data_IF_970454088072
#
_entry.id   IF_970454088072
#
_cell.length_a   1.000
_cell.length_b   1.000
_cell.length_c   1.000
_cell.angle_alpha   90.00
_cell.angle_beta   90.00
_cell.angle_gamma   90.00
#
_symmetry.space_group_name_H-M   'P 1'
#
loop_
_entity.id
_entity.type
_entity.pdbx_description
1 polymer ?
#
# COMPACT_ATOMS: atom_id res chain seq x y z
N UNK A 1 31.23 -10.78 -54.14
CA UNK A 1 31.23 -12.09 -53.15
C UNK A 1 30.82 -11.83 -52.47
N UNK A 2 29.26 -12.20 -51.70
CA UNK A 2 28.66 -11.63 -50.42
C UNK A 2 29.55 -12.81 -49.58
N UNK A 3 29.62 -12.75 -48.34
CA UNK A 3 30.28 -13.19 -46.93
C UNK A 3 29.45 -12.77 -46.13
N UNK A 4 28.39 -13.37 -45.37
CA UNK A 4 27.44 -13.48 -44.60
C UNK A 4 27.97 -13.67 -42.87
N UNK A 5 27.91 -12.98 -41.79
CA UNK A 5 28.31 -13.22 -40.23
C UNK A 5 28.19 -14.94 -40.29
N UNK A 6 29.28 -14.38 -38.69
CA UNK A 6 28.82 -15.57 -37.88
C UNK A 6 29.27 -14.64 -36.30
N UNK A 7 28.11 -13.75 -35.83
CA UNK A 7 28.10 -13.51 -34.77
C UNK A 7 28.01 -13.92 -33.37
N UNK A 8 29.09 -15.01 -33.62
CA UNK A 8 28.80 -15.69 -32.17
C UNK A 8 28.45 -14.50 -30.91
N UNK A 9 27.47 -14.86 -30.41
CA UNK A 9 26.78 -14.14 -29.21
C UNK A 9 27.83 -14.65 -27.75
N UNK A 10 28.18 -13.75 -27.18
CA UNK A 10 28.64 -14.09 -25.90
C UNK A 10 28.51 -15.13 -24.85
N UNK A 11 28.85 -16.49 -24.57
CA UNK A 11 27.97 -16.64 -23.42
C UNK A 11 27.89 -16.20 -21.92
N UNK A 12 28.41 -14.94 -21.98
CA UNK A 12 27.97 -13.91 -21.05
C UNK A 12 27.05 -13.50 -21.07
N UNK A 13 26.04 -12.97 -22.35
CA UNK A 13 24.86 -12.11 -22.84
C UNK A 13 23.48 -12.47 -22.67
N UNK A 14 24.03 -14.24 -22.88
CA UNK A 14 22.72 -15.34 -22.49
C UNK A 14 22.63 -15.37 -21.28
N UNK A 15 23.34 -16.24 -20.38
CA UNK A 15 23.57 -15.22 -18.93
C UNK A 15 22.86 -14.62 -18.22
N UNK A 16 22.93 -13.38 -18.75
CA UNK A 16 22.28 -11.95 -18.35
C UNK A 16 21.22 -11.70 -18.85
N UNK A 17 20.56 -12.43 -19.90
CA UNK A 17 19.27 -12.08 -20.47
C UNK A 17 18.46 -13.02 -19.19
N UNK A 18 19.14 -14.08 -18.99
CA UNK A 18 18.34 -15.22 -18.27
C UNK A 18 17.94 -14.74 -17.23
N UNK A 19 19.15 -13.98 -16.67
CA UNK A 19 19.21 -13.23 -15.47
C UNK A 19 18.15 -12.08 -15.25
N UNK A 20 18.12 -11.08 -16.41
CA UNK A 20 16.96 -10.46 -16.39
C UNK A 20 15.91 -10.34 -16.66
N UNK A 21 15.35 -12.07 -17.61
CA UNK A 21 14.10 -12.64 -17.54
C UNK A 21 13.79 -12.91 -16.24
N UNK A 22 14.31 -13.58 -15.53
CA UNK A 22 13.63 -14.35 -13.96
C UNK A 22 13.84 -12.82 -13.26
N UNK A 23 14.24 -11.42 -13.02
CA UNK A 23 13.87 -10.61 -12.76
C UNK A 23 12.40 -9.60 -12.79
N UNK A 24 12.19 -9.80 -14.51
CA UNK A 24 11.11 -9.48 -14.65
C UNK A 24 9.68 -10.80 -14.16
N UNK A 25 9.95 -12.06 -14.10
CA UNK A 25 9.07 -13.00 -13.28
C UNK A 25 9.54 -13.12 -11.79
N UNK A 26 10.02 -12.10 -11.04
CA UNK A 26 9.82 -11.73 -9.82
C UNK A 26 8.91 -10.34 -9.40
N UNK A 27 9.60 -9.79 -10.58
CA UNK A 27 8.85 -8.34 -10.37
C UNK A 27 7.52 -8.59 -10.55
N UNK A 28 6.81 -9.21 -11.50
CA UNK A 28 5.38 -9.44 -11.88
C UNK A 28 5.03 -10.15 -10.70
N UNK A 29 5.35 -10.90 -9.83
CA UNK A 29 4.61 -12.04 -8.86
C UNK A 29 4.42 -10.70 -8.03
N UNK A 30 5.49 -9.95 -7.72
CA UNK A 30 5.70 -8.96 -6.72
C UNK A 30 4.67 -7.73 -6.93
N UNK A 31 4.00 -7.38 -7.98
CA UNK A 31 3.23 -6.50 -8.62
C UNK A 31 1.56 -6.96 -8.54
N UNK A 32 1.57 -8.48 -8.67
CA UNK A 32 0.71 -8.75 -8.39
C UNK A 32 0.03 -9.09 -7.14
N UNK A 33 1.19 -9.52 -6.00
CA UNK A 33 1.04 -9.15 -4.54
C UNK A 33 0.37 -8.10 -4.23
N UNK A 34 1.03 -7.34 -4.29
CA UNK A 34 0.69 -5.89 -4.64
C UNK A 34 -0.76 -5.14 -4.59
N UNK A 35 -0.77 -5.53 -5.88
CA UNK A 35 -2.53 -5.52 -6.36
C UNK A 35 -3.29 -6.29 -5.72
N UNK A 36 -3.21 -7.70 -5.23
CA UNK A 36 -3.93 -8.13 -4.07
C UNK A 36 -4.26 -7.79 -3.19
N UNK A 37 -3.21 -7.39 -2.27
CA UNK A 37 -3.33 -6.39 -0.89
C UNK A 37 -3.85 -5.37 -1.28
N UNK A 38 -3.52 -4.27 -2.19
CA UNK A 38 -4.45 -2.95 -2.57
C UNK A 38 -5.89 -3.54 -2.10
N UNK A 39 -6.35 -4.47 -2.84
CA UNK A 39 -8.34 -4.66 -2.52
C UNK A 39 -8.41 -4.99 -1.55
N UNK A 40 -7.52 -6.27 -0.89
CA UNK A 40 -8.15 -6.30 0.38
C UNK A 40 -7.93 -5.31 1.55
N UNK A 41 -6.76 -4.41 1.32
CA UNK A 41 -6.73 -3.61 2.42
C UNK A 41 -7.99 -2.13 2.29
N UNK A 42 -8.83 -2.26 0.37
CA UNK A 42 -10.08 -1.35 0.41
C UNK A 42 -10.94 -2.11 0.93
N UNK A 43 -11.20 -3.49 0.78
CA UNK A 43 -12.61 -4.18 1.43
C UNK A 43 -12.47 -4.34 2.66
N UNK A 44 -11.41 -4.30 3.87
CA UNK A 44 -11.14 -4.04 5.10
C UNK A 44 -11.56 -2.35 5.75
N UNK A 45 -11.05 -1.60 4.90
CA UNK A 45 -11.18 -0.03 5.12
C UNK A 45 -12.82 0.53 4.49
N UNK A 46 -13.52 -0.65 3.61
CA UNK A 46 -15.19 0.10 3.34
C UNK A 46 -15.69 -0.93 4.64
N UNK A 47 -15.33 -1.67 5.25
CA UNK A 47 -16.08 -2.52 5.74
C UNK A 47 -16.07 -1.74 7.00
N UNK A 48 -14.92 -1.30 7.63
CA UNK A 48 -14.59 0.10 8.99
C UNK A 48 -15.77 1.11 8.42
N UNK A 49 -15.92 1.78 6.86
CA UNK A 49 -16.62 2.88 6.87
C UNK A 49 -17.86 2.98 7.19
N UNK A 50 -18.94 1.39 6.66
CA UNK A 50 -19.59 0.80 7.27
C UNK A 50 -19.86 0.73 8.24
N UNK A 51 -18.86 1.02 9.48
CA UNK A 51 -18.94 0.69 11.00
C UNK A 51 -19.10 2.30 11.23
N UNK A 52 -18.08 3.07 11.12
CA UNK A 52 -17.84 4.21 10.93
C UNK A 52 -19.82 4.95 10.87
N UNK A 53 -20.52 4.62 9.76
CA UNK A 53 -21.88 5.32 8.95
C UNK A 53 -23.02 4.96 10.07
N UNK A 54 -22.76 3.50 10.72
CA UNK A 54 -23.61 3.07 11.85
C UNK A 54 -23.50 4.21 13.15
N UNK A 55 -22.62 4.37 13.32
CA UNK A 55 -21.92 4.50 14.94
C UNK A 55 -22.10 6.41 14.70
N UNK A 56 -21.85 6.81 13.83
CA UNK A 56 -22.08 8.70 13.72
C UNK A 56 -23.54 8.74 13.69
N UNK A 57 -24.71 8.23 13.08
CA UNK A 57 -25.46 8.69 13.17
C UNK A 57 -26.23 8.15 14.81
N UNK A 58 -25.51 6.97 15.37
CA UNK A 58 -26.25 6.34 17.13
C UNK A 58 -25.55 8.04 17.91
N UNK A 59 -23.91 8.23 17.69
CA UNK A 59 -23.74 9.40 18.51
C UNK A 59 -24.63 10.44 18.56
N UNK A 60 -24.77 10.96 17.06
CA UNK A 60 -25.58 11.77 16.96
C UNK A 60 -27.10 12.16 17.37
N UNK A 61 -27.79 11.11 17.40
CA UNK A 61 -29.76 10.87 17.85
C UNK A 61 -28.92 10.61 19.17
N UNK A 62 -28.14 10.41 20.07
CA UNK A 62 -27.97 10.14 21.54
C UNK A 62 -27.80 11.85 22.23
N UNK A 63 -26.60 12.33 21.21
CA UNK A 63 -26.49 13.97 21.74
C UNK A 63 -27.70 14.66 21.98
N UNK A 64 -28.79 14.76 20.79
CA UNK A 64 -29.92 15.31 20.93
C UNK A 64 -31.01 15.11 21.74
N UNK A 65 -30.70 13.82 21.88
CA UNK A 65 -31.83 13.39 22.94
C UNK A 65 -31.92 13.19 24.51
N UNK A 66 -29.98 13.40 24.22
CA UNK A 66 -29.64 13.83 26.22
C UNK A 66 -29.61 14.84 26.38
N UNK A 67 -29.85 15.54 25.23
CA UNK A 67 -29.73 17.52 25.33
C UNK A 67 -28.04 17.99 25.82
N UNK A 68 -27.07 16.70 24.95
CA UNK A 68 -25.26 17.11 25.44
C UNK A 68 -24.72 18.35 24.12
N UNK A 69 -24.17 19.22 25.38
CA UNK A 69 -23.95 20.26 24.06
C UNK A 69 -22.71 20.61 24.33
N UNK A 70 -21.67 19.77 25.27
CA UNK A 70 -19.97 19.67 25.05
C UNK A 70 -19.33 18.15 24.96
N UNK A 71 -18.49 18.11 24.71
CA UNK A 71 -17.58 17.00 24.77
C UNK A 71 -17.29 16.53 26.60
N UNK A 72 -17.72 17.11 27.31
CA UNK A 72 -17.31 17.00 28.94
C UNK A 72 -18.38 16.02 28.99
N UNK A 73 -19.87 16.64 28.59
CA UNK A 73 -20.97 16.33 28.69
C UNK A 73 -21.13 14.53 28.11
N UNK A 74 -20.69 14.83 26.95
CA UNK A 74 -20.87 13.06 26.11
C UNK A 74 -19.79 12.28 26.85
N UNK A 75 -18.99 12.61 27.51
CA UNK A 75 -18.01 12.18 28.16
C UNK A 75 -18.80 11.25 29.53
N UNK A 76 -19.92 11.58 29.92
CA UNK A 76 -20.82 11.34 30.97
C UNK A 76 -21.36 10.00 30.68
N UNK A 77 -21.86 10.05 29.75
CA UNK A 77 -23.29 8.97 29.23
C UNK A 77 -22.09 8.08 28.26
N UNK A 78 -22.24 6.50 29.50
CA UNK A 78 -21.43 5.43 28.67
C UNK A 78 -21.83 5.29 27.41
N UNK A 79 -23.21 5.02 26.58
CA UNK A 79 -22.82 4.86 25.52
C UNK A 79 -22.31 5.91 24.15
N UNK A 80 -22.25 7.05 24.64
CA UNK A 80 -21.82 8.39 23.93
C UNK A 80 -20.82 7.77 23.49
N UNK A 81 -19.72 7.96 24.93
CA UNK A 81 -18.34 7.77 25.02
C UNK A 81 -17.72 6.70 24.31
N UNK A 82 -17.96 5.43 24.89
CA UNK A 82 -17.98 3.68 24.28
C UNK A 82 -18.09 3.78 22.50
N UNK A 83 -19.11 4.55 22.09
CA UNK A 83 -19.40 4.99 20.30
C UNK A 83 -18.12 6.11 20.13
N UNK A 84 -17.74 6.69 20.79
CA UNK A 84 -16.40 7.55 19.96
C UNK A 84 -15.06 7.17 20.35
N UNK A 85 -14.95 6.46 21.55
CA UNK A 85 -13.68 5.81 21.43
C UNK A 85 -13.45 4.75 20.29
N UNK A 86 -14.88 4.06 19.96
CA UNK A 86 -14.95 2.67 19.36
C UNK A 86 -14.39 3.72 17.50
N UNK A 87 -15.07 4.86 17.15
CA UNK A 87 -14.69 5.91 16.26
C UNK A 87 -13.59 6.15 16.36
N UNK A 88 -13.15 5.95 17.05
CA UNK A 88 -11.55 6.85 17.45
C UNK A 88 -10.11 5.30 17.21
N UNK A 89 -10.77 4.19 17.12
CA UNK A 89 -10.00 3.00 16.78
C UNK A 89 -10.49 3.21 15.44
N UNK A 90 -11.58 3.18 14.85
CA UNK A 90 -11.98 2.72 13.63
C UNK A 90 -11.35 4.22 12.07
N UNK A 91 -11.37 5.31 12.93
CA UNK A 91 -10.72 6.32 12.17
C UNK A 91 -9.06 6.40 12.04
N UNK A 92 -8.55 5.75 13.10
CA UNK A 92 -6.88 5.42 13.16
C UNK A 92 -7.03 4.50 12.02
N UNK A 93 -7.34 3.03 12.54
CA UNK A 93 -7.41 1.85 11.60
C UNK A 93 -7.66 2.42 9.60
N UNK A 94 -8.57 3.13 10.02
CA UNK A 94 -8.78 3.59 8.25
C UNK A 94 -7.86 4.46 7.36
N UNK A 95 -6.81 5.12 8.57
CA UNK A 95 -5.82 6.20 7.85
C UNK A 95 -4.63 5.32 7.91
N UNK A 96 -4.26 4.42 8.56
CA UNK A 96 -3.00 3.24 8.39
C UNK A 96 -3.85 2.36 6.97
N UNK A 97 -4.81 1.45 7.00
CA UNK A 97 -4.98 0.99 5.63
C UNK A 97 -4.99 1.95 4.42
N UNK A 98 -5.45 3.61 4.83
CA UNK A 98 -5.40 4.18 3.21
C UNK A 98 -4.07 4.26 3.13
N UNK A 99 -2.80 4.49 4.19
CA UNK A 99 -1.32 5.11 3.94
C UNK A 99 -0.69 3.80 3.41
N UNK A 100 -1.30 2.03 3.55
CA UNK A 100 -1.16 0.89 3.24
C UNK A 100 -1.06 0.82 1.53
N UNK A 101 -2.42 1.10 1.37
CA UNK A 101 -3.19 1.25 -0.34
C UNK A 101 -2.09 2.27 -1.01
N UNK A 102 -1.85 3.22 -0.36
CA UNK A 102 -0.70 4.72 -1.20
C UNK A 102 0.70 3.87 -1.17
N UNK A 103 1.54 2.42 -0.37
CA UNK A 103 2.31 2.60 -0.32
C UNK A 103 2.69 1.70 -1.66
N UNK A 104 1.00 0.74 -1.67
CA UNK A 104 1.18 -0.48 -2.25
C UNK A 104 1.42 0.17 -3.59
N UNK A 105 -0.01 1.18 -4.20
CA UNK A 105 0.37 1.50 -5.61
C UNK A 105 1.44 1.87 -5.88
N UNK A 106 2.19 3.37 -4.84
CA UNK A 106 3.84 3.66 -4.96
C UNK A 106 4.65 2.42 -5.34
N UNK A 107 5.04 1.26 -4.91
CA UNK A 107 5.65 0.02 -5.05
C UNK A 107 4.93 -0.73 -6.42
N UNK A 108 4.30 -0.21 -6.81
CA UNK A 108 3.45 -0.80 -7.85
C UNK A 108 4.20 -0.11 -9.33
N UNK A 109 3.93 1.16 -9.25
CA UNK A 109 4.08 2.30 -10.48
C UNK A 109 6.05 1.70 -10.82
N UNK A 110 7.00 1.74 -9.31
CA UNK A 110 8.00 1.60 -9.25
C UNK A 110 8.52 -0.08 -10.12
N UNK A 111 7.99 -0.76 -9.65
CA UNK A 111 7.57 -2.01 -10.08
C UNK A 111 7.60 -2.22 -11.80
N UNK A 112 6.72 -1.47 -11.48
CA UNK A 112 6.31 -1.29 -13.77
C UNK A 112 7.27 -0.51 -14.39
N UNK A 113 7.49 0.27 -13.92
CA UNK A 113 9.07 1.43 -14.52
C UNK A 113 10.07 0.41 -14.47
N UNK A 114 10.51 -0.36 -13.25
CA UNK A 114 11.44 -1.03 -13.31
C UNK A 114 11.53 -2.44 -14.57
N UNK A 115 10.34 -2.98 -14.92
CA UNK A 115 9.77 -3.86 -15.77
C UNK A 115 10.48 -3.29 -17.15
N UNK A 116 10.34 -2.11 -17.69
CA UNK A 116 10.28 -1.41 -17.99
C UNK A 116 11.43 -1.44 -19.01
N UNK A 117 12.61 -0.70 -17.85
CA UNK A 117 13.98 -0.77 -18.17
C UNK A 117 15.00 -2.15 -18.69
N UNK A 118 13.89 -3.43 -17.43
CA UNK A 118 14.47 -4.47 -18.24
C UNK A 118 14.83 -4.78 -19.19
N UNK A 119 13.29 -4.86 -19.75
CA UNK A 119 12.67 -5.15 -21.09
C UNK A 119 13.55 -4.58 -22.45
N UNK A 120 13.59 -2.77 -21.99
CA UNK A 120 14.75 -2.16 -23.04
C UNK A 120 16.11 -2.66 -22.94
N UNK A 121 16.70 -3.30 -21.65
CA UNK A 121 17.61 -3.46 -21.98
C UNK A 121 18.21 -5.15 -22.36
N UNK A 122 17.55 -5.97 -22.55
CA UNK A 122 16.85 -7.14 -22.97
C UNK A 122 16.93 -6.84 -24.82
N UNK A 123 16.49 -5.74 -25.18
CA UNK A 123 16.39 -5.93 -26.47
C UNK A 123 18.00 -5.25 -27.13
N UNK A 124 18.66 -4.18 -25.94
CA UNK A 124 20.22 -3.87 -26.16
C UNK A 124 21.03 -4.57 -25.58
N UNK A 125 21.13 -6.00 -24.70
CA UNK A 125 21.79 -6.77 -23.96
C UNK A 125 23.33 -7.24 -25.06
N UNK A 126 23.59 -7.51 -26.23
CA UNK A 126 24.42 -7.54 -26.62
C UNK A 126 25.87 -6.06 -26.71
N UNK A 127 24.76 -4.87 -26.47
CA UNK A 127 25.70 -3.66 -26.61
C UNK A 127 25.87 -3.12 -25.38
N UNK A 128 25.63 -3.50 -24.07
CA UNK A 128 25.62 -3.11 -23.01
C UNK A 128 26.75 -3.87 -22.25
N UNK A 129 27.29 -2.85 -20.94
CA UNK A 129 28.44 -3.40 -20.37
C UNK A 129 27.59 -4.10 -19.05
N UNK A 130 28.59 -5.07 -18.68
CA UNK A 130 27.73 -6.39 -17.46
C UNK A 130 27.72 -4.70 -16.13
N UNK A 131 28.45 -3.89 -15.85
CA UNK A 131 28.13 -3.35 -14.94
C UNK A 131 26.71 -2.43 -15.15
N UNK A 132 26.17 -1.64 -16.11
CA UNK A 132 25.21 -1.50 -16.04
C UNK A 132 24.08 -2.51 -15.74
N UNK A 133 24.17 -3.86 -16.48
CA UNK A 133 22.94 -4.69 -15.90
C UNK A 133 23.16 -5.20 -14.43
N UNK A 134 24.59 -5.15 -13.84
CA UNK A 134 24.50 -5.76 -12.38
C UNK A 134 23.83 -4.18 -11.93
N UNK A 135 23.87 -3.43 -12.35
CA UNK A 135 23.73 -1.73 -11.30
C UNK A 135 21.88 -2.22 -11.65
N UNK A 136 21.20 -2.45 -12.46
CA UNK A 136 19.96 -2.78 -12.80
C UNK A 136 19.39 -4.21 -12.25
N UNK A 137 20.33 -4.82 -11.54
CA UNK A 137 19.58 -6.50 -10.70
C UNK A 137 19.44 -5.70 -9.80
N UNK A 138 20.45 -5.21 -9.08
CA UNK A 138 20.77 -4.44 -7.65
C UNK A 138 19.62 -3.81 -7.35
N UNK A 139 19.36 -2.71 -8.45
CA UNK A 139 18.13 -2.20 -7.92
C UNK A 139 16.81 -2.49 -7.75
N UNK A 140 16.63 -3.55 -8.54
CA UNK A 140 15.55 -4.48 -8.82
C UNK A 140 15.14 -5.02 -7.52
N UNK A 141 16.25 -6.06 -6.81
CA UNK A 141 17.07 -6.69 -6.06
C UNK A 141 16.11 -5.89 -4.69
N UNK A 142 16.74 -4.29 -4.33
CA UNK A 142 16.55 -3.24 -3.61
C UNK A 142 15.09 -2.73 -3.64
N UNK A 143 14.48 -2.91 -5.00
CA UNK A 143 12.63 -2.95 -4.87
C UNK A 143 12.53 -3.48 -4.09
N UNK A 144 12.76 -5.05 -5.15
CA UNK A 144 11.65 -5.99 -4.19
C UNK A 144 11.99 -5.87 -2.59
N UNK A 145 13.08 -6.11 -2.24
CA UNK A 145 13.05 -6.14 -0.93
C UNK A 145 12.72 -5.32 0.21
N UNK A 146 12.06 -4.12 -0.21
CA UNK A 146 11.48 -2.94 0.52
C UNK A 146 9.83 -3.75 0.75
N UNK A 147 9.65 -4.41 -0.13
CA UNK A 147 7.82 -4.77 -0.13
C UNK A 147 7.83 -5.75 -0.53
N UNK A 148 8.71 -7.08 -0.25
CA UNK A 148 8.51 -8.33 0.05
C UNK A 148 7.89 -8.36 1.92
N UNK A 149 7.93 -8.11 2.67
CA UNK A 149 7.35 -7.85 3.72
C UNK A 149 5.73 -7.70 3.84
N UNK A 150 5.46 -6.87 2.83
CA UNK A 150 3.86 -6.51 2.76
C UNK A 150 3.69 -6.98 1.40
N UNK A 151 4.14 -8.15 0.65
CA UNK A 151 3.42 -9.19 -0.15
C UNK A 151 2.91 -10.47 0.60
N UNK A 152 3.02 -10.27 1.94
CA UNK A 152 2.37 -12.02 2.12
C UNK A 152 1.21 -11.39 2.90
N UNK A 153 1.43 -10.24 3.56
CA UNK A 153 0.31 -10.25 4.55
C UNK A 153 0.31 -7.88 4.86
N UNK A 154 -1.22 -7.57 5.00
CA UNK A 154 -1.01 -6.57 5.62
C UNK A 154 -0.63 -6.15 7.21
N UNK A 155 0.79 -5.94 7.04
CA UNK A 155 1.17 -5.70 8.58
C UNK A 155 0.66 -4.18 8.86
N UNK A 156 -0.60 -4.25 9.87
CA UNK A 156 -0.42 -2.74 10.80
C UNK A 156 -0.24 -3.38 11.83
N UNK A 157 0.59 -2.23 12.39
CA UNK A 157 1.70 -2.07 13.97
C UNK A 157 0.98 -1.57 14.68
N UNK A 158 -0.31 -1.85 15.61
CA UNK A 158 -1.05 -1.32 16.24
C UNK A 158 -0.15 -0.34 17.44
N UNK A 159 1.17 -0.52 17.68
CA UNK A 159 1.44 -0.49 18.56
C UNK A 159 2.56 1.32 18.13
N UNK A 160 2.66 1.74 16.52
CA UNK A 160 3.08 2.77 16.09
C UNK A 160 1.69 3.18 15.15
N UNK A 161 0.66 2.90 15.93
CA UNK A 161 -0.53 3.48 16.02
C UNK A 161 -1.01 5.00 16.16
N UNK A 162 -0.55 6.00 15.62
CA UNK A 162 -0.92 7.50 16.63
C UNK A 162 -2.63 7.35 16.40
N UNK A 163 -2.85 6.61 17.70
CA UNK A 163 -5.03 6.86 17.97
C UNK A 163 -5.11 8.34 17.70
N UNK A 164 -5.76 8.68 17.10
CA UNK A 164 -6.83 9.44 16.61
C UNK A 164 -7.64 9.74 18.06
N UNK A 165 -7.39 11.41 19.08
CA UNK A 165 -7.70 11.62 20.58
C UNK A 165 -9.51 11.92 20.32
N UNK A 166 -9.99 11.31 21.09
CA UNK A 166 -11.56 10.99 21.22
C UNK A 166 -11.77 12.58 21.48
N UNK A 167 -11.30 13.71 21.56
CA UNK A 167 -11.69 14.96 21.22
C UNK A 167 -11.88 14.85 19.92
N UNK A 168 -10.96 14.97 18.77
CA UNK A 168 -10.98 15.14 17.90
C UNK A 168 -11.81 14.53 16.88
N UNK A 169 -11.97 13.07 17.60
CA UNK A 169 -13.05 12.07 17.22
C UNK A 169 -14.32 12.58 17.16
N UNK A 170 -14.36 13.14 18.17
CA UNK A 170 -16.23 13.89 18.83
C UNK A 170 -16.39 15.05 17.68
N UNK A 171 -15.07 16.32 17.23
CA UNK A 171 -15.14 16.98 16.87
C UNK A 171 -15.77 16.90 14.86
N UNK A 172 -15.06 15.49 14.48
CA UNK A 172 -15.55 14.54 13.58
C UNK A 172 -16.85 14.56 13.57
N UNK A 173 -17.54 14.06 14.53
CA UNK A 173 -18.81 13.67 14.56
C UNK A 173 -19.87 14.57 14.57
N UNK A 174 -19.45 16.13 14.89
CA UNK A 174 -20.43 16.87 15.67
C UNK A 174 -20.19 17.90 14.60
N UNK A 175 -19.18 18.27 13.53
CA UNK A 175 -19.11 19.14 12.22
C UNK A 175 -19.67 18.46 10.91
N UNK A 176 -20.05 17.36 10.74
CA UNK A 176 -20.77 16.63 10.17
C UNK A 176 -22.19 17.17 9.77
N UNK A 177 -22.51 18.34 9.24
CA UNK A 177 -23.69 18.73 8.38
C UNK A 177 -24.04 18.13 7.39
N UNK A 178 -24.89 16.86 6.89
CA UNK A 178 -25.01 16.35 5.58
C UNK A 178 -25.18 17.35 4.90
#
# INVERSE_FOLDING_TARGET
MFSFACGVMPVSADTKKVELEQKIADIELLYQQLHDRTEQARSIRSGLEGQRDLLIPEIQVLIKSLDVQSYQQGQQHLRIKYNVELLSVIFTYMDALQAKINLYHSGRDRLAYLRQLVEDDIKMISTLNDLKIDALTTQISLVINRFLPDAHIIQVDPEKLQMISERETWQRVIQKKY
#
